data_IF_082796045664
#
_entry.id   IF_082796045664
#
_cell.length_a   1.000
_cell.length_b   1.000
_cell.length_c   1.000
_cell.angle_alpha   90.00
_cell.angle_beta   90.00
_cell.angle_gamma   90.00
#
_symmetry.space_group_name_H-M   'P 1'
#
loop_
_entity.id
_entity.type
_entity.pdbx_description
1 polymer ?
#
# COMPACT_ATOMS: atom_id res chain seq x y z
N UNK A 1 -4.30 -13.31 0.15
CA UNK A 1 -4.23 -11.81 -0.66
C UNK A 1 -5.58 -11.33 -0.98
N UNK A 2 -5.34 -9.82 -1.13
CA UNK A 2 -6.58 -8.69 -1.32
C UNK A 2 -5.82 -8.27 -2.54
N UNK A 3 -6.75 -7.90 -3.32
CA UNK A 3 -6.21 -7.01 -4.80
C UNK A 3 -7.53 -6.08 -4.53
N UNK A 4 -7.33 -4.62 -4.70
CA UNK A 4 -8.25 -3.54 -4.97
C UNK A 4 -7.89 -2.63 -6.07
N UNK A 5 -9.31 -2.95 -7.11
CA UNK A 5 -8.75 -2.90 -8.23
C UNK A 5 -8.72 -0.36 -8.26
N UNK A 6 -8.54 -0.50 -9.04
CA UNK A 6 -8.34 1.12 -9.49
C UNK A 6 -9.46 1.91 -9.66
N UNK A 7 -10.21 3.04 -8.21
CA UNK A 7 -11.36 3.44 -8.21
C UNK A 7 -12.37 2.53 -7.46
N UNK A 8 -11.81 1.68 -6.47
CA UNK A 8 -12.96 0.82 -5.87
C UNK A 8 -12.43 1.64 -4.38
N UNK A 9 -13.61 1.22 -3.52
CA UNK A 9 -13.46 1.45 -2.11
C UNK A 9 -13.12 0.47 -1.19
N UNK A 10 -12.60 0.64 -0.39
CA UNK A 10 -12.38 -0.60 0.52
C UNK A 10 -11.72 -0.14 1.98
N UNK A 11 -12.51 -0.38 3.03
CA UNK A 11 -12.53 0.40 3.96
C UNK A 11 -12.67 -0.87 5.40
N UNK A 12 -11.85 -0.79 6.05
CA UNK A 12 -11.36 -1.39 7.76
C UNK A 12 -11.22 -2.50 7.58
N UNK A 13 -10.08 -2.65 6.01
CA UNK A 13 -9.40 -3.88 5.89
C UNK A 13 -8.23 -4.14 6.98
N UNK A 14 -8.35 -5.12 7.49
CA UNK A 14 -7.38 -6.07 8.14
C UNK A 14 -6.33 -7.09 7.30
N UNK A 15 -4.96 -6.24 7.18
CA UNK A 15 -4.02 -7.33 6.83
C UNK A 15 -3.56 -7.88 8.03
N UNK A 16 -3.90 -9.40 8.20
CA UNK A 16 -3.11 -9.77 8.75
C UNK A 16 -1.56 -10.08 8.71
N UNK A 17 -0.89 -11.07 9.64
CA UNK A 17 0.78 -11.53 9.64
C UNK A 17 0.64 -12.43 7.85
N UNK A 18 1.54 -12.30 7.22
CA UNK A 18 1.32 -12.92 5.86
C UNK A 18 0.39 -12.22 5.05
N UNK A 19 -0.43 -11.58 5.30
CA UNK A 19 -0.98 -11.17 3.95
C UNK A 19 -0.98 -10.12 3.30
N UNK A 20 -1.21 -10.62 2.62
CA UNK A 20 -0.86 -9.77 0.81
C UNK A 20 -1.76 -8.74 0.65
N UNK A 21 -1.67 -7.49 0.14
CA UNK A 21 -2.32 -6.40 -0.59
C UNK A 21 -1.60 -5.98 -1.66
N UNK A 22 -2.19 -5.88 -3.01
CA UNK A 22 -1.57 -5.37 -4.50
C UNK A 22 -3.00 -4.51 -4.59
N UNK A 23 -2.53 -2.99 -4.87
CA UNK A 23 -3.46 -2.06 -5.23
C UNK A 23 -2.48 -0.75 -5.77
N UNK A 24 -3.38 0.19 -6.27
CA UNK A 24 -2.51 1.38 -6.81
C UNK A 24 -3.03 2.67 -5.98
N UNK A 25 -2.46 3.94 -6.56
CA UNK A 25 -2.83 4.99 -5.81
C UNK A 25 -4.26 5.69 -6.31
N UNK A 26 -4.66 4.90 -7.08
CA UNK A 26 -6.11 5.20 -7.93
C UNK A 26 -7.31 4.60 -6.85
N UNK A 27 -7.20 4.06 -5.72
CA UNK A 27 -7.50 3.13 -5.26
C UNK A 27 -8.07 4.20 -3.45
N UNK A 28 -9.14 3.66 -2.97
CA UNK A 28 -9.77 4.64 -1.89
C UNK A 28 -9.78 3.74 -0.93
N UNK A 29 -8.16 3.43 0.30
CA UNK A 29 -8.85 2.23 0.97
C UNK A 29 -7.72 2.51 2.27
N UNK A 30 -8.91 2.14 3.17
CA UNK A 30 -8.19 2.36 4.58
C UNK A 30 -8.01 0.78 5.59
N UNK A 31 -7.15 0.49 6.47
CA UNK A 31 -7.04 -0.49 7.34
C UNK A 31 -6.00 -0.49 8.23
N UNK A 32 -5.53 -1.73 8.62
CA UNK A 32 -4.49 -1.54 9.72
C UNK A 32 -3.90 -2.90 9.72
N UNK A 33 -2.62 -3.23 9.68
CA UNK A 33 -1.74 -4.41 9.80
C UNK A 33 -1.27 -4.45 11.38
N UNK A 34 -0.14 -4.91 11.94
CA UNK A 34 0.59 -5.13 12.85
C UNK A 34 1.51 -3.86 13.36
N UNK A 35 2.04 -3.45 11.93
CA UNK A 35 3.25 -2.45 11.96
C UNK A 35 2.36 -1.17 12.25
N UNK A 36 0.88 -1.14 11.79
CA UNK A 36 0.37 0.34 12.66
C UNK A 36 -1.16 -0.14 11.22
N UNK A 37 -1.74 1.20 11.18
CA UNK A 37 -2.35 1.63 10.27
C UNK A 37 -2.12 2.38 9.03
N UNK A 38 -3.24 2.03 7.64
CA UNK A 38 -2.33 2.43 6.34
C UNK A 38 -3.72 2.91 5.60
N UNK A 39 -3.58 3.90 4.51
CA UNK A 39 -4.32 4.33 4.32
C UNK A 39 -3.84 4.65 2.32
N UNK A 40 -4.92 4.97 1.24
CA UNK A 40 -4.52 5.17 -0.05
C UNK A 40 -5.53 6.15 -0.16
N UNK A 41 -5.82 7.61 -0.39
CA UNK A 41 -7.24 8.32 -0.87
C UNK A 41 -6.73 9.72 -2.02
N UNK A 42 -7.13 9.67 -2.71
CA UNK A 42 -6.95 10.96 -3.67
C UNK A 42 -5.37 11.03 -4.15
N UNK A 43 -4.75 9.59 -4.68
CA UNK A 43 -3.65 9.59 -4.73
C UNK A 43 -2.52 10.05 -3.82
N UNK A 44 -3.03 9.67 -2.68
CA UNK A 44 -1.46 9.61 -1.59
C UNK A 44 -1.84 8.36 -0.57
N UNK A 45 -0.79 7.47 -0.42
CA UNK A 45 -0.56 6.21 0.19
C UNK A 45 0.27 6.31 1.35
N UNK A 46 -0.15 5.91 2.52
CA UNK A 46 0.70 6.15 3.56
C UNK A 46 0.79 4.70 4.47
N UNK A 47 1.95 4.58 5.47
CA UNK A 47 1.73 3.45 6.16
C UNK A 47 1.51 1.87 5.11
N UNK A 48 1.57 1.72 4.10
CA UNK A 48 1.70 0.33 3.72
C UNK A 48 2.50 -0.97 4.13
N UNK A 49 2.18 -2.07 4.36
CA UNK A 49 3.01 -2.65 4.79
C UNK A 49 3.03 -3.87 3.61
N UNK A 50 3.87 -4.08 2.67
CA UNK A 50 3.83 -4.80 1.62
C UNK A 50 5.09 -5.78 1.75
N UNK A 51 4.04 -7.61 2.20
CA UNK A 51 4.82 -8.40 2.39
C UNK A 51 4.47 -9.56 1.47
N UNK A 52 4.55 -11.23 1.29
CA UNK A 52 4.33 -11.88 0.60
C UNK A 52 3.60 -11.96 -1.00
N UNK A 53 4.07 -11.03 -1.59
CA UNK A 53 3.50 -10.34 -3.15
C UNK A 53 2.87 -9.36 -3.06
N UNK A 54 2.63 -8.92 -1.72
CA UNK A 54 1.67 -7.26 -1.97
C UNK A 54 2.40 -6.65 -2.52
N UNK A 55 1.72 -5.44 -3.18
CA UNK A 55 2.04 -4.30 -4.72
C UNK A 55 1.63 -3.21 -4.16
N UNK A 56 2.40 -1.99 -4.30
CA UNK A 56 1.67 -0.75 -4.48
C UNK A 56 2.38 -0.18 -5.78
N UNK A 57 1.34 0.11 -6.75
CA UNK A 57 1.71 1.47 -7.82
C UNK A 57 1.88 2.34 -7.21
N UNK A 58 2.51 3.51 -7.33
CA UNK A 58 2.19 4.75 -7.49
C UNK A 58 2.77 5.61 -8.45
N UNK A 59 1.05 6.11 -9.06
CA UNK A 59 0.94 7.19 -9.99
C UNK A 59 1.81 7.95 -10.61
N UNK A 60 2.25 8.76 -11.64
CA UNK A 60 2.81 9.92 -11.86
C UNK A 60 1.86 10.70 -10.84
N UNK A 61 2.24 11.66 -10.30
CA UNK A 61 2.02 12.71 -10.15
C UNK A 61 1.03 12.91 -8.73
N UNK A 62 1.11 11.44 -7.97
CA UNK A 62 0.91 10.40 -7.00
C UNK A 62 2.00 10.38 -6.07
N UNK A 63 2.23 10.45 -4.49
CA UNK A 63 2.82 10.35 -3.41
C UNK A 63 2.80 9.06 -2.39
N UNK A 64 3.69 8.20 -2.35
CA UNK A 64 3.62 7.54 -1.18
C UNK A 64 4.55 7.76 -0.12
N UNK A 65 4.21 7.19 1.11
CA UNK A 65 5.00 7.74 2.43
C UNK A 65 4.90 6.60 3.56
N UNK A 66 6.37 6.60 4.22
CA UNK A 66 6.00 5.41 4.96
C UNK A 66 6.01 3.66 5.16
N UNK A 67 6.46 3.60 3.60
CA UNK A 67 5.97 2.61 3.03
C UNK A 67 7.09 1.42 3.68
N UNK A 68 6.62 -0.08 3.93
CA UNK A 68 7.56 -0.67 4.82
C UNK A 68 7.37 -1.99 3.92
N UNK A 69 8.75 -2.20 3.24
CA UNK A 69 8.70 -3.62 1.98
C UNK A 69 9.52 -4.26 2.79
N UNK A 70 8.79 -5.86 3.02
CA UNK A 70 9.25 -6.92 3.84
C UNK A 70 9.11 -8.08 2.73
N UNK A 71 9.43 -9.30 2.88
CA UNK A 71 9.57 -10.13 1.99
C UNK A 71 8.70 -10.11 1.12
N UNK A 72 8.99 -10.51 -0.19
CA UNK A 72 8.63 -10.39 -1.70
C UNK A 72 7.53 -9.50 -1.80
N UNK A 73 7.54 -8.37 -1.07
CA UNK A 73 6.79 -6.91 -1.47
C UNK A 73 7.56 -6.24 -2.78
N UNK A 74 6.68 -5.66 -3.18
CA UNK A 74 6.61 -4.41 -4.24
C UNK A 74 5.98 -3.80 -4.90
N UNK A 75 7.21 -2.10 -4.45
CA UNK A 75 6.94 -0.99 -5.09
C UNK A 75 6.95 -0.31 -5.91
N UNK A 76 6.19 -0.13 -6.97
CA UNK A 76 6.62 0.30 -8.29
C UNK A 76 6.15 1.99 -8.22
N UNK A 77 7.38 2.96 -8.53
CA UNK A 77 7.07 4.20 -8.63
C UNK A 77 7.11 4.66 -9.74
N UNK A 78 5.94 5.52 -10.28
CA UNK A 78 5.88 6.46 -11.54
C UNK A 78 5.55 7.42 -10.95
N UNK A 79 5.46 8.02 -9.62
CA UNK A 79 5.16 9.00 -8.84
C UNK A 79 6.75 9.82 -8.02
N UNK A 80 5.86 9.96 -6.44
CA UNK A 80 7.11 10.45 -5.79
C UNK A 80 6.98 9.47 -4.61
N UNK A 81 7.61 8.86 -3.93
CA UNK A 81 8.34 8.32 -2.68
C UNK A 81 8.81 8.69 -1.22
N UNK A 82 8.76 8.76 -0.62
CA UNK A 82 9.75 8.94 0.84
C UNK A 82 9.75 7.85 2.49
N UNK A 83 10.48 7.78 2.76
CA UNK A 83 10.80 7.35 4.27
C UNK A 83 10.40 5.55 3.87
N UNK A 84 10.67 5.18 2.78
CA UNK A 84 10.61 3.73 2.29
C UNK A 84 11.92 2.95 3.47
N UNK A 85 11.09 1.93 4.36
CA UNK A 85 11.96 1.37 5.03
C UNK A 85 11.80 0.00 4.12
N UNK A 86 13.20 -0.82 4.28
CA UNK A 86 13.24 -2.63 3.55
C UNK A 86 13.43 -2.98 4.99
N UNK A 87 12.48 -4.02 5.02
CA UNK A 87 12.81 -5.16 6.49
C UNK A 87 13.53 -5.81 6.10
#
# INVERSE_FOLDING_TARGET
>A
TISVSDGAIATDIVQSEGGAITLSTLATVNGRHPEGEFSVDQGYACGLLLENGGNLRVLEGHRAEKIILDQEGGLLVNGTTSAVVVV
#
